data_IF_337076279632
#
_entry.id   IF_337076279632
#
_cell.length_a   1.000
_cell.length_b   1.000
_cell.length_c   1.000
_cell.angle_alpha   90.00
_cell.angle_beta   90.00
_cell.angle_gamma   90.00
#
_symmetry.space_group_name_H-M   'P 1'
#
loop_
_entity.id
_entity.type
_entity.pdbx_description
1 polymer ?
#
# COMPACT_ATOMS: atom_id res chain seq x y z
N UNK A 1 -25.52 -2.05 15.00
CA UNK A 1 -24.53 -2.60 14.31
C UNK A 1 -24.39 -4.12 15.22
N UNK A 2 -24.43 -5.37 14.00
CA UNK A 2 -23.91 -6.37 14.86
C UNK A 2 -22.60 -6.47 15.54
N UNK A 3 -22.76 -7.18 16.84
CA UNK A 3 -21.60 -7.39 17.84
C UNK A 3 -21.09 -9.44 17.76
N UNK A 4 -20.03 -9.02 17.86
CA UNK A 4 -19.23 -9.92 18.82
C UNK A 4 -18.36 -10.01 19.83
N UNK A 5 -19.34 -10.21 21.37
CA UNK A 5 -19.27 -10.54 22.28
C UNK A 5 -17.77 -10.31 22.87
N UNK A 6 -16.80 -11.04 22.37
CA UNK A 6 -15.30 -11.29 22.27
C UNK A 6 -14.56 -10.04 21.88
N UNK A 7 -14.86 -9.10 21.20
CA UNK A 7 -13.93 -8.46 20.73
C UNK A 7 -14.84 -6.98 21.58
N UNK A 8 -15.53 -7.20 22.46
CA UNK A 8 -15.97 -5.95 23.30
C UNK A 8 -16.35 -4.55 22.93
N UNK A 9 -16.84 -4.70 21.68
CA UNK A 9 -17.39 -3.65 20.98
C UNK A 9 -18.79 -2.51 21.68
N UNK A 10 -18.38 -1.02 21.17
CA UNK A 10 -19.75 -0.73 22.02
C UNK A 10 -21.00 -0.92 20.57
N UNK A 11 -21.93 -1.00 21.93
CA UNK A 11 -22.99 -1.19 20.79
C UNK A 11 -23.72 0.53 19.80
N UNK A 12 -23.22 1.36 20.60
CA UNK A 12 -23.57 2.76 19.98
C UNK A 12 -22.77 3.08 19.08
N UNK A 13 -21.70 2.21 18.05
CA UNK A 13 -20.78 2.72 17.24
C UNK A 13 -21.45 3.68 16.00
N UNK A 14 -21.11 5.23 16.38
CA UNK A 14 -21.33 6.09 15.22
C UNK A 14 -20.96 5.61 13.64
N UNK A 15 -22.21 5.74 13.04
CA UNK A 15 -21.69 5.86 11.28
C UNK A 15 -21.66 7.59 11.19
N UNK A 16 -20.18 7.44 10.56
CA UNK A 16 -20.62 9.05 10.08
C UNK A 16 -21.29 9.47 9.12
N UNK A 17 -22.19 10.72 9.32
CA UNK A 17 -22.97 11.02 8.37
C UNK A 17 -22.31 12.01 7.20
N UNK A 18 -22.71 11.75 6.42
CA UNK A 18 -21.78 12.29 4.87
C UNK A 18 -21.84 11.63 4.08
N UNK A 19 -20.21 11.74 2.98
CA UNK A 19 -20.08 11.41 1.66
C UNK A 19 -19.18 9.94 2.53
N UNK A 20 -18.61 8.71 2.00
CA UNK A 20 -17.57 8.29 2.30
C UNK A 20 -16.51 8.45 1.40
N UNK A 21 -15.16 8.84 1.78
CA UNK A 21 -14.70 9.12 0.90
C UNK A 21 -13.76 7.82 -0.22
N UNK A 22 -13.74 7.05 0.39
CA UNK A 22 -13.11 5.67 0.13
C UNK A 22 -15.14 4.86 0.17
N UNK A 23 -15.16 3.38 -0.57
CA UNK A 23 -16.46 2.57 -0.48
C UNK A 23 -16.00 1.73 0.99
N UNK A 24 -17.19 2.01 1.97
CA UNK A 24 -17.43 0.90 2.88
C UNK A 24 -18.27 -0.04 3.08
N UNK A 25 -18.41 -0.78 1.90
CA UNK A 25 -19.31 -1.50 1.68
C UNK A 25 -18.77 -2.87 0.30
N UNK A 26 -19.21 -4.19 0.61
CA UNK A 26 -18.40 -4.79 -1.04
C UNK A 26 -20.37 -5.46 -1.69
N UNK A 27 -19.54 -5.08 -2.71
CA UNK A 27 -21.30 -5.58 -3.62
C UNK A 27 -21.52 -6.57 -4.20
N UNK A 28 -20.04 -7.24 -4.63
CA UNK A 28 -19.88 -8.19 -5.13
C UNK A 28 -19.20 -9.29 -3.95
N UNK A 29 -19.48 -10.15 -4.08
CA UNK A 29 -18.59 -11.21 -3.08
C UNK A 29 -17.47 -11.60 -3.84
N UNK A 30 -16.19 -11.60 -3.22
CA UNK A 30 -14.93 -11.82 -3.76
C UNK A 30 -15.19 -13.61 -4.15
N UNK A 31 -14.58 -14.05 -5.32
CA UNK A 31 -14.83 -15.43 -5.35
C UNK A 31 -14.12 -16.09 -3.85
N UNK A 32 -14.80 -17.37 -3.85
CA UNK A 32 -14.62 -18.44 -2.22
C UNK A 32 -15.01 -17.53 -1.25
N UNK A 33 -14.99 -16.19 -1.20
CA UNK A 33 -15.70 -15.53 -0.18
C UNK A 33 -17.66 -15.86 -0.16
N UNK A 34 -17.74 -15.51 1.22
CA UNK A 34 -19.60 -15.14 1.51
C UNK A 34 -19.13 -13.94 1.94
N UNK A 35 -20.12 -13.20 1.89
CA UNK A 35 -20.29 -11.52 2.68
C UNK A 35 -20.86 -11.67 4.07
N UNK A 36 -20.33 -11.37 5.21
CA UNK A 36 -21.04 -11.22 5.91
C UNK A 36 -21.49 -9.60 6.23
N UNK A 37 -22.82 -9.61 6.62
CA UNK A 37 -23.07 -7.96 7.03
C UNK A 37 -22.84 -7.12 5.64
N UNK A 38 -22.79 -7.74 4.58
CA UNK A 38 -22.19 -6.79 2.67
C UNK A 38 -21.53 -6.41 3.14
N UNK A 39 -20.23 -7.35 4.04
CA UNK A 39 -18.30 -6.42 3.88
C UNK A 39 -18.49 -5.34 4.23
N UNK A 40 -19.17 -4.98 5.32
CA UNK A 40 -19.73 -3.79 5.39
C UNK A 40 -18.69 -3.32 6.45
N UNK A 41 -17.66 -1.98 6.71
CA UNK A 41 -16.62 -1.37 7.29
C UNK A 41 -16.57 -2.02 8.91
N UNK A 42 -17.94 -1.85 9.29
CA UNK A 42 -18.23 -2.85 10.94
C UNK A 42 -19.09 -3.76 10.82
N UNK A 43 -18.40 -4.69 9.89
CA UNK A 43 -18.47 -6.39 10.30
C UNK A 43 -18.05 -7.07 10.80
N UNK A 44 -18.79 -7.82 12.51
CA UNK A 44 -17.45 -8.24 13.72
C UNK A 44 -17.18 -9.87 12.64
N UNK A 45 -16.14 -10.00 13.63
CA UNK A 45 -15.20 -11.17 13.46
C UNK A 45 -14.74 -11.58 14.58
N UNK A 46 -14.76 -12.85 14.30
CA UNK A 46 -13.08 -13.70 15.47
C UNK A 46 -12.58 -14.53 14.96
N UNK A 47 -12.57 -16.21 14.74
CA UNK A 47 -11.92 -17.14 14.90
C UNK A 47 -12.38 -17.40 12.94
N UNK A 48 -13.93 -17.32 12.71
CA UNK A 48 -14.36 -17.27 11.24
C UNK A 48 -14.03 -15.62 10.71
N UNK A 49 -13.28 -15.76 9.74
CA UNK A 49 -12.90 -13.82 9.52
C UNK A 49 -14.00 -14.36 7.95
N UNK A 50 -13.67 -12.90 7.75
CA UNK A 50 -14.99 -12.24 6.64
C UNK A 50 -13.88 -11.56 6.13
N UNK A 51 -14.38 -10.86 4.71
CA UNK A 51 -13.83 -9.79 4.00
C UNK A 51 -14.62 -8.34 4.52
N UNK A 52 -14.35 -7.36 4.49
CA UNK A 52 -14.46 -6.17 4.48
C UNK A 52 -13.84 -5.21 3.71
N UNK A 53 -14.89 -3.72 3.89
CA UNK A 53 -13.86 -2.95 2.77
C UNK A 53 -13.99 -1.54 3.94
N UNK A 54 -13.40 -0.57 4.50
CA UNK A 54 -11.58 -0.82 4.21
C UNK A 54 -11.43 -2.21 4.20
N UNK A 55 -9.55 -2.29 3.97
CA UNK A 55 -9.27 -3.44 4.83
C UNK A 55 -8.37 -3.05 5.71
N UNK A 56 -7.73 -3.97 6.57
CA UNK A 56 -6.98 -3.39 7.37
C UNK A 56 -5.84 -2.64 7.11
N UNK A 57 -5.35 -2.61 6.12
CA UNK A 57 -4.48 -1.32 5.80
C UNK A 57 -5.54 0.22 5.63
N UNK A 58 -6.65 0.29 6.12
CA UNK A 58 -7.32 1.36 6.57
C UNK A 58 -8.10 1.68 4.81
N UNK A 59 -8.98 2.68 4.87
CA UNK A 59 -9.02 3.65 3.78
C UNK A 59 -8.15 4.80 3.75
N UNK A 60 -8.19 5.17 4.39
CA UNK A 60 -7.40 6.35 4.87
C UNK A 60 -5.64 5.95 5.83
N UNK A 61 -4.61 6.33 5.59
CA UNK A 61 -3.84 5.83 6.52
C UNK A 61 -2.92 6.96 6.54
N UNK A 62 -1.41 6.67 7.05
CA UNK A 62 -0.48 7.64 7.53
C UNK A 62 0.00 8.92 6.62
N UNK A 63 -0.63 8.78 5.54
CA UNK A 63 -0.19 10.00 4.20
C UNK A 63 -0.83 11.23 4.66
N UNK A 64 -0.24 12.21 4.78
CA UNK A 64 -0.81 14.11 5.65
C UNK A 64 -1.31 14.16 4.55
N UNK A 65 -2.90 14.70 4.78
CA UNK A 65 -4.23 15.41 4.12
C UNK A 65 -3.52 16.85 4.13
N UNK A 66 -4.11 17.88 3.14
CA UNK A 66 -4.15 18.91 3.53
C UNK A 66 -5.15 19.93 3.71
N UNK A 67 -5.11 20.82 3.92
CA UNK A 67 -6.73 21.62 4.75
C UNK A 67 -6.57 22.93 3.86
N UNK A 68 -7.26 23.22 3.44
CA UNK A 68 -7.69 24.52 2.94
C UNK A 68 -8.85 25.44 3.45
N UNK A 69 -8.32 26.33 4.69
CA UNK A 69 -9.11 27.12 6.14
C UNK A 69 -9.94 28.12 5.20
N UNK A 70 -9.58 28.61 4.12
CA UNK A 70 -10.53 29.53 3.04
C UNK A 70 -11.92 28.78 2.57
N UNK A 71 -12.26 27.77 2.10
CA UNK A 71 -12.81 26.90 1.60
C UNK A 71 -13.27 25.94 2.04
N UNK A 72 -12.81 25.69 3.72
CA UNK A 72 -13.16 24.31 4.59
C UNK A 72 -13.07 23.22 4.24
N UNK A 73 -12.14 23.14 2.85
CA UNK A 73 -11.85 21.46 2.05
C UNK A 73 -10.84 20.88 2.35
N UNK A 74 -10.42 19.61 2.80
CA UNK A 74 -9.91 18.74 3.38
C UNK A 74 -9.54 17.89 1.91
N UNK A 75 -8.40 17.80 1.75
CA UNK A 75 -7.50 17.25 0.34
C UNK A 75 -7.30 15.51 0.93
N UNK A 76 -7.41 14.45 0.46
CA UNK A 76 -7.39 13.04 1.04
C UNK A 76 -6.79 12.17 0.40
N UNK A 77 -5.50 11.34 0.68
CA UNK A 77 -4.90 10.34 -0.03
C UNK A 77 -5.63 9.41 0.72
N UNK A 78 -6.28 8.05 0.19
CA UNK A 78 -7.10 6.99 0.29
C UNK A 78 -6.79 5.89 -1.07
N UNK A 79 -7.29 4.59 0.24
CA UNK A 79 -6.93 3.38 -0.83
C UNK A 79 -8.86 2.62 -0.94
N UNK A 80 -8.97 2.67 -1.99
CA UNK A 80 -9.96 1.55 -2.35
C UNK A 80 -9.46 -0.35 -1.83
N UNK A 81 -9.17 -0.79 -0.53
CA UNK A 81 -9.23 -2.25 -0.78
C UNK A 81 -9.94 -2.77 0.35
N UNK A 82 -10.02 -4.62 -0.36
CA UNK A 82 -10.28 -4.96 0.33
C UNK A 82 -9.39 -6.15 0.41
N UNK A 83 -9.92 -6.97 2.11
CA UNK A 83 -8.94 -7.89 2.70
C UNK A 83 -9.95 -9.30 3.28
N UNK A 84 -9.43 -10.14 3.69
CA UNK A 84 -9.82 -11.05 4.85
C UNK A 84 -9.47 -10.62 5.39
N UNK A 85 -9.98 -10.87 6.90
CA UNK A 85 -9.73 -10.81 8.24
C UNK A 85 -10.25 -11.79 9.20
N UNK A 86 -9.16 -12.97 9.94
CA UNK A 86 -9.74 -12.74 11.05
C UNK A 86 -8.69 -12.94 12.05
N UNK A 87 -9.24 -13.09 13.59
CA UNK A 87 -8.96 -12.91 14.77
C UNK A 87 -8.99 -14.02 15.43
N UNK A 88 -8.75 -13.91 16.88
CA UNK A 88 -8.63 -14.85 17.60
C UNK A 88 -7.36 -15.31 17.91
N UNK A 89 -6.63 -15.13 18.94
CA UNK A 89 -5.57 -15.70 19.49
C UNK A 89 -6.06 -17.66 19.26
N UNK A 90 -5.07 -18.40 19.39
CA UNK A 90 -5.65 -19.87 19.57
C UNK A 90 -5.78 -20.38 20.84
N UNK A 91 -5.14 -19.33 21.52
CA UNK A 91 -5.10 -19.76 23.20
C UNK A 91 -4.46 -18.48 24.73
N UNK A 92 -4.81 -17.70 23.84
CA UNK A 92 -4.71 -15.63 24.42
C UNK A 92 -2.75 -16.10 24.88
N UNK A 93 -1.88 -16.79 23.58
CA UNK A 93 -0.51 -17.16 24.21
C UNK A 93 0.06 -15.52 23.81
N UNK A 94 0.86 -14.95 24.94
CA UNK A 94 1.30 -13.68 25.01
C UNK A 94 2.46 -14.65 24.19
N UNK A 95 2.70 -13.45 22.85
CA UNK A 95 3.95 -13.68 22.24
C UNK A 95 5.14 -13.21 23.36
N UNK A 96 6.36 -13.97 23.02
CA UNK A 96 7.44 -14.04 23.85
C UNK A 96 7.95 -12.37 23.37
N UNK A 97 8.44 -11.69 24.20
CA UNK A 97 9.26 -10.68 24.29
C UNK A 97 10.31 -10.29 23.03
N UNK A 98 9.91 -9.39 22.18
CA UNK A 98 10.38 -9.35 20.77
C UNK A 98 9.59 -10.27 19.94
N UNK A 99 8.83 -11.39 19.88
CA UNK A 99 8.29 -11.93 18.65
C UNK A 99 7.19 -11.10 18.17
N UNK A 100 6.89 -11.01 16.89
CA UNK A 100 6.38 -10.89 16.12
C UNK A 100 4.53 -11.02 16.55
N UNK A 101 3.38 -10.13 16.93
CA UNK A 101 2.02 -10.68 17.00
C UNK A 101 1.24 -9.94 16.74
N UNK A 102 0.64 -10.68 15.79
CA UNK A 102 -0.96 -9.80 14.70
C UNK A 102 -2.04 -10.36 15.58
N UNK A 103 -2.25 -10.91 16.44
CA UNK A 103 -3.42 -11.55 17.29
C UNK A 103 -4.67 -11.97 16.11
N UNK A 104 -4.16 -12.75 14.94
CA UNK A 104 -5.51 -12.49 13.92
C UNK A 104 -4.41 -12.95 12.47
N UNK A 105 -4.98 -13.13 11.86
CA UNK A 105 -4.54 -13.27 9.63
C UNK A 105 -5.47 -11.72 9.02
N UNK A 106 -4.16 -11.11 8.08
CA UNK A 106 -4.99 -10.70 7.34
C UNK A 106 -4.82 -10.82 5.78
N UNK A 107 -5.26 -11.61 4.40
CA UNK A 107 -5.08 -12.50 3.67
C UNK A 107 -5.89 -11.52 2.89
N UNK A 108 -5.02 -11.33 1.34
CA UNK A 108 -5.38 -10.92 -0.13
C UNK A 108 -6.82 -11.46 -0.42
N UNK A 109 -7.11 -11.06 -1.29
CA UNK A 109 -8.42 -11.89 -1.42
C UNK A 109 -8.53 -11.09 -3.51
N UNK A 110 -9.24 -11.91 -4.37
CA UNK A 110 -9.14 -11.71 -5.29
C UNK A 110 -9.84 -10.61 -5.99
N UNK A 111 -9.51 -9.54 -5.70
CA UNK A 111 -10.24 -8.29 -5.54
C UNK A 111 -9.30 -7.38 -6.08
N UNK A 112 -9.19 -5.97 -7.14
CA UNK A 112 -8.32 -5.13 -7.07
C UNK A 112 -8.41 -4.06 -6.49
N UNK A 113 -7.09 -3.40 -5.85
CA UNK A 113 -7.06 -2.57 -5.36
C UNK A 113 -6.61 -1.44 -5.87
N UNK A 114 -7.25 0.37 -5.62
CA UNK A 114 -7.10 1.51 -6.61
C UNK A 114 -7.21 2.04 -4.82
N UNK A 115 -6.37 3.36 -5.52
CA UNK A 115 -6.18 4.72 -5.16
C UNK A 115 -7.64 5.57 -4.97
N UNK A 116 -7.45 6.18 -4.06
CA UNK A 116 -8.93 7.42 -4.03
C UNK A 116 -8.20 8.75 -3.71
N UNK A 117 -8.08 9.87 -4.36
CA UNK A 117 -7.97 11.20 -4.21
C UNK A 117 -8.89 11.96 -4.17
N UNK A 118 -9.55 12.65 -3.04
CA UNK A 118 -10.68 13.00 -2.63
C UNK A 118 -10.52 14.32 -1.96
N UNK A 119 -11.73 15.84 -2.54
CA UNK A 119 -11.23 17.25 -1.55
C UNK A 119 -12.75 16.55 -0.72
N UNK A 120 -13.16 17.16 0.46
CA UNK A 120 -14.26 16.75 0.84
C UNK A 120 -14.20 18.28 1.92
N UNK A 121 -15.57 18.58 1.59
CA UNK A 121 -16.23 20.06 2.70
C UNK A 121 -16.29 19.55 4.01
N UNK A 122 -15.32 20.08 5.07
CA UNK A 122 -15.12 19.81 6.61
C UNK A 122 -16.68 20.54 7.18
N UNK A 123 -17.22 21.12 6.40
CA UNK A 123 -18.76 21.90 7.43
C UNK A 123 -19.89 21.01 7.33
N UNK A 124 -19.87 19.71 6.51
CA UNK A 124 -20.78 19.12 6.51
C UNK A 124 -20.93 17.79 5.77
N UNK A 125 -18.90 17.34 5.68
CA UNK A 125 -18.63 16.01 5.32
C UNK A 125 -19.36 15.23 4.26
N UNK A 126 -19.37 16.54 3.17
CA UNK A 126 -19.59 15.93 1.45
C UNK A 126 -18.56 16.22 0.60
N UNK A 127 -18.50 14.79 -0.29
CA UNK A 127 -17.43 15.25 -1.39
C UNK A 127 -17.77 16.42 -1.80
N UNK A 128 -16.13 17.04 -2.05
CA UNK A 128 -16.21 18.23 -3.47
C UNK A 128 -16.13 17.36 -4.63
N UNK A 129 -15.46 17.05 -4.79
CA UNK A 129 -14.87 15.77 -5.74
C UNK A 129 -14.12 14.47 -5.54
N UNK A 130 -14.08 13.68 -6.26
CA UNK A 130 -13.03 12.49 -5.78
C UNK A 130 -12.67 11.96 -7.06
N UNK A 131 -11.32 11.24 -7.14
CA UNK A 131 -10.66 10.71 -8.57
C UNK A 131 -10.17 9.40 -7.61
N UNK A 132 -10.34 8.64 -8.57
CA UNK A 132 -10.57 6.81 -8.93
C UNK A 132 -8.96 7.17 -9.17
N UNK A 133 -7.82 6.46 -8.84
CA UNK A 133 -6.25 5.93 -9.57
C UNK A 133 -6.16 4.56 -10.09
N UNK A 134 -5.67 4.14 -10.62
CA UNK A 134 -5.01 2.67 -10.99
C UNK A 134 -4.34 1.92 -9.26
N UNK A 135 -3.12 3.03 -9.19
CA UNK A 135 -2.30 2.62 -8.40
C UNK A 135 -2.84 2.97 -7.30
N UNK A 136 -2.57 2.53 -5.85
CA UNK A 136 -2.50 2.75 -4.31
C UNK A 136 -1.99 4.22 -4.50
N UNK A 137 -3.12 4.96 -3.38
CA UNK A 137 -2.57 6.67 -3.07
C UNK A 137 -2.01 6.32 -1.56
N UNK A 138 -0.50 6.35 -1.60
CA UNK A 138 0.17 7.02 -0.66
C UNK A 138 1.19 8.34 -0.67
N UNK A 139 0.56 9.35 -0.66
CA UNK A 139 1.11 10.57 -1.06
C UNK A 139 0.81 11.40 0.04
N UNK A 140 1.40 12.30 0.77
CA UNK A 140 1.10 13.23 1.34
C UNK A 140 0.53 14.31 0.50
N UNK A 141 -0.70 15.54 0.64
CA UNK A 141 -0.85 16.65 -0.04
C UNK A 141 -0.49 17.88 0.53
N UNK A 142 -0.45 19.04 -0.36
CA UNK A 142 0.25 20.08 0.25
C UNK A 142 -0.96 21.25 -0.86
N UNK A 143 -2.21 21.63 0.15
CA UNK A 143 -2.87 22.48 -1.10
C UNK A 143 -2.80 23.95 -0.27
N UNK A 144 -2.87 25.31 -0.95
CA UNK A 144 -2.05 26.90 -1.13
C UNK A 144 -3.17 27.56 -2.10
N UNK A 145 -3.15 28.66 -1.03
CA UNK A 145 -3.91 30.14 -1.28
C UNK A 145 -4.36 30.17 -2.94
N UNK A 146 -3.40 29.51 -3.65
CA UNK A 146 -3.50 30.08 -5.27
C UNK A 146 -4.18 29.25 -5.43
N UNK A 147 -5.09 28.33 -5.05
CA UNK A 147 -5.92 27.54 -5.65
C UNK A 147 -5.23 26.08 -6.54
N UNK A 148 -4.15 25.45 -5.80
CA UNK A 148 -3.38 24.50 -6.66
C UNK A 148 -3.75 23.45 -4.75
N UNK A 149 -3.90 22.49 -5.07
CA UNK A 149 -3.01 21.11 -4.20
C UNK A 149 -2.09 20.53 -5.01
N UNK A 150 -1.09 20.18 -4.19
CA UNK A 150 0.04 18.97 -4.97
C UNK A 150 -0.04 17.53 -4.05
N UNK A 151 0.25 17.03 -4.90
CA UNK A 151 0.02 15.40 -4.64
C UNK A 151 0.88 14.66 -5.08
N UNK A 152 2.06 13.48 -4.45
CA UNK A 152 2.93 12.84 -5.20
C UNK A 152 2.10 11.45 -5.78
N UNK A 153 2.72 10.76 -6.73
CA UNK A 153 2.35 9.94 -7.42
C UNK A 153 3.49 8.17 -6.89
N UNK A 154 2.77 7.04 -6.78
CA UNK A 154 3.52 6.23 -6.91
C UNK A 154 4.50 5.76 -8.27
N UNK A 155 4.09 6.06 -9.54
CA UNK A 155 4.75 6.03 -10.31
C UNK A 155 6.12 7.03 -10.77
N UNK A 156 6.62 7.93 -9.37
CA UNK A 156 6.61 8.90 -9.12
C UNK A 156 6.40 10.49 -9.99
N UNK A 157 5.68 10.62 -10.51
CA UNK A 157 5.05 11.81 -10.69
C UNK A 157 4.40 12.73 -9.36
N UNK A 158 5.44 14.14 -9.27
CA UNK A 158 4.35 14.91 -8.41
C UNK A 158 3.52 15.66 -9.65
N UNK A 159 2.32 15.55 -8.62
CA UNK A 159 1.47 16.70 -9.19
C UNK A 159 0.63 17.66 -8.87
N UNK A 160 0.18 18.83 -9.36
CA UNK A 160 -0.33 19.67 -9.12
C UNK A 160 -2.17 20.00 -9.92
N UNK A 161 -3.04 19.90 -8.88
CA UNK A 161 -4.47 20.08 -9.29
C UNK A 161 -4.68 20.66 -8.95
N UNK A 162 -5.75 21.43 -9.94
CA UNK A 162 -6.97 22.48 -9.61
C UNK A 162 -8.05 22.14 -7.97
N UNK A 163 -7.81 22.88 -7.41
CA UNK A 163 -7.75 22.60 -5.76
C UNK A 163 -9.99 22.34 -5.72
N UNK A 164 -10.31 23.11 -6.63
CA UNK A 164 -11.69 23.13 -6.79
C UNK A 164 -12.36 22.42 -7.26
N UNK A 165 -11.70 21.70 -8.40
CA UNK A 165 -12.54 20.31 -9.29
C UNK A 165 -11.65 19.34 -9.32
N UNK A 166 -10.37 19.22 -9.19
CA UNK A 166 -9.55 18.02 -9.20
C UNK A 166 -9.02 18.00 -10.63
N UNK A 167 -8.84 18.97 -11.09
CA UNK A 167 -8.10 18.83 -12.74
C UNK A 167 -6.69 19.12 -12.57
N UNK A 168 -6.18 17.80 -13.52
CA UNK A 168 -4.67 17.75 -13.26
C UNK A 168 -4.43 19.19 -14.01
N UNK A 169 -3.09 19.94 -13.30
CA UNK A 169 -3.12 21.09 -14.06
C UNK A 169 -1.41 21.09 -14.26
N UNK A 170 -0.75 20.69 -13.70
CA UNK A 170 1.00 20.32 -13.82
C UNK A 170 1.21 19.02 -13.37
N UNK A 171 2.16 18.52 -14.34
CA UNK A 171 3.07 16.91 -13.87
C UNK A 171 4.50 17.30 -13.81
N UNK A 172 5.05 16.48 -12.80
CA UNK A 172 6.89 16.18 -13.19
C UNK A 172 7.13 14.92 -12.55
N UNK A 173 7.85 14.46 -13.51
CA UNK A 173 8.06 13.29 -12.98
C UNK A 173 9.97 13.48 -12.12
N UNK A 174 10.22 12.47 -11.00
CA UNK A 174 11.02 12.64 -10.10
C UNK A 174 11.66 11.12 -9.74
N UNK A 175 11.76 9.95 -10.57
CA UNK A 175 12.62 8.94 -11.25
C UNK A 175 12.14 7.79 -9.90
N UNK A 176 10.88 8.49 -8.74
CA UNK A 176 10.88 7.76 -8.47
C UNK A 176 9.47 7.30 -7.28
N UNK A 177 9.23 6.55 -6.45
CA UNK A 177 7.85 6.84 -5.96
C UNK A 177 7.99 8.11 -5.34
N UNK A 178 6.61 9.50 -5.14
CA UNK A 178 6.44 10.67 -4.90
C UNK A 178 5.53 10.26 -3.40
N UNK A 179 5.93 9.65 -2.48
CA UNK A 179 5.12 8.73 -1.73
C UNK A 179 5.20 10.27 -0.37
N UNK A 180 5.99 11.05 -0.24
CA UNK A 180 6.19 12.18 0.85
C UNK A 180 5.21 13.36 0.80
N UNK A 181 4.72 13.94 1.75
CA UNK A 181 4.35 15.51 1.87
C UNK A 181 5.19 16.21 1.30
N UNK A 182 4.66 17.04 0.34
CA UNK A 182 5.47 18.19 -0.67
C UNK A 182 5.34 19.15 0.46
N UNK A 183 6.20 19.74 0.47
CA UNK A 183 6.23 21.20 1.11
C UNK A 183 6.76 22.68 0.41
N UNK A 184 6.17 23.87 1.11
CA UNK A 184 6.31 24.84 0.41
C UNK A 184 6.92 25.83 1.49
N UNK A 185 7.83 26.82 0.83
CA UNK A 185 8.53 28.03 1.32
C UNK A 185 9.50 28.89 0.20
N UNK A 186 9.31 30.52 0.47
CA UNK A 186 9.72 31.46 0.08
C UNK A 186 11.29 31.73 0.43
N UNK A 187 12.18 31.63 -0.96
CA UNK A 187 13.74 32.38 -0.27
C UNK A 187 13.86 33.44 -1.88
N UNK A 188 14.38 34.26 -0.86
CA UNK A 188 14.47 35.24 -1.67
C UNK A 188 13.97 36.14 -2.74
N UNK A 189 12.43 35.82 -1.99
CA UNK A 189 11.52 36.53 -3.07
C UNK A 189 10.75 35.55 -4.05
N UNK A 190 11.56 34.25 -3.95
CA UNK A 190 10.79 33.38 -4.65
C UNK A 190 9.91 31.99 -4.18
N UNK A 191 9.26 31.48 -4.55
CA UNK A 191 8.14 30.62 -3.89
C UNK A 191 8.71 29.00 -4.70
N UNK A 192 9.10 27.97 -3.51
CA UNK A 192 9.53 26.77 -3.91
C UNK A 192 8.66 25.87 -3.14
N UNK A 193 8.83 24.68 -3.84
CA UNK A 193 8.31 23.64 -3.97
C UNK A 193 9.29 22.58 -3.54
N UNK A 194 9.27 21.52 -2.64
CA UNK A 194 10.34 20.66 -2.08
C UNK A 194 9.44 19.22 -1.85
N UNK A 195 9.80 18.08 -2.42
CA UNK A 195 9.59 16.91 -2.49
C UNK A 195 10.18 15.78 -2.55
N UNK A 196 10.42 14.56 -1.62
CA UNK A 196 11.16 13.40 -1.82
C UNK A 196 10.84 12.20 -2.35
N UNK A 197 11.20 12.22 -3.93
CA UNK A 197 11.30 10.89 -4.19
C UNK A 197 12.17 9.56 -3.90
N UNK A 198 11.15 9.04 -3.36
CA UNK A 198 12.20 7.74 -2.38
C UNK A 198 11.42 6.60 -2.34
N UNK A 199 10.26 6.32 -3.02
CA UNK A 199 9.51 5.01 -2.73
C UNK A 199 8.71 4.82 -1.34
N UNK A 200 7.96 3.68 -1.66
CA UNK A 200 7.15 3.79 -0.17
C UNK A 200 6.51 1.74 -0.56
N UNK A 201 7.01 0.94 0.46
CA UNK A 201 6.59 -0.65 0.47
C UNK A 201 4.92 -0.69 0.36
N UNK A 202 4.42 -0.15 0.84
CA UNK A 202 3.07 -0.70 1.08
C UNK A 202 2.17 0.18 -0.63
N UNK A 203 2.93 1.25 -1.32
CA UNK A 203 2.63 1.36 -2.20
C UNK A 203 3.00 0.85 -3.43
N UNK A 204 4.14 -0.22 -3.33
CA UNK A 204 4.82 -1.14 -4.15
C UNK A 204 5.76 -0.39 -5.21
N UNK A 205 5.98 1.13 -4.82
CA UNK A 205 6.83 2.16 -6.00
C UNK A 205 8.34 2.15 -6.31
N UNK A 206 8.74 2.46 -7.37
CA UNK A 206 9.89 2.48 -7.40
C UNK A 206 11.19 3.20 -6.41
N UNK A 207 12.50 2.90 -5.81
CA UNK A 207 12.93 3.59 -5.11
C UNK A 207 13.89 4.38 -5.06
N UNK A 208 14.11 5.34 -4.34
CA UNK A 208 15.08 6.47 -4.93
C UNK A 208 15.75 6.77 -3.60
N UNK A 209 16.30 7.89 -3.75
CA UNK A 209 16.90 8.84 -2.97
C UNK A 209 17.48 10.46 -2.99
N UNK A 210 15.78 10.76 -3.52
CA UNK A 210 16.58 12.28 -4.33
C UNK A 210 15.18 13.11 -4.16
N UNK A 211 15.60 14.28 -3.65
CA UNK A 211 15.10 15.45 -2.93
C UNK A 211 14.93 16.40 -4.15
N UNK A 212 13.69 16.87 -4.48
CA UNK A 212 13.33 17.63 -5.87
C UNK A 212 12.83 19.55 -5.36
N UNK A 213 13.21 20.14 -5.62
CA UNK A 213 13.41 21.75 -5.56
C UNK A 213 12.59 22.28 -6.53
N UNK A 214 11.47 22.63 -7.14
CA UNK A 214 10.67 23.19 -7.94
C UNK A 214 10.65 24.70 -7.66
N UNK A 215 10.74 25.72 -8.62
CA UNK A 215 10.36 26.77 -8.83
C UNK A 215 9.64 27.05 -10.04
N UNK A 216 9.15 28.63 -10.75
CA UNK A 216 9.03 29.04 -11.74
C UNK A 216 9.87 29.13 -12.77
N UNK A 217 11.35 29.52 -11.99
CA UNK A 217 12.15 29.70 -12.67
C UNK A 217 13.11 28.20 -13.06
N UNK A 218 12.46 26.65 -13.01
CA UNK A 218 13.30 25.68 -12.55
C UNK A 218 13.22 24.98 -14.26
N UNK A 219 14.74 25.09 -14.53
CA UNK A 219 15.34 24.50 -16.10
C UNK A 219 15.66 22.95 -15.79
N UNK A 220 15.60 22.16 -14.79
CA UNK A 220 15.54 20.55 -14.64
C UNK A 220 14.41 20.25 -15.65
N UNK A 221 14.89 19.27 -16.74
CA UNK A 221 14.17 18.44 -17.43
C UNK A 221 13.45 17.18 -16.50
N UNK A 222 12.79 16.63 -16.81
CA UNK A 222 11.65 15.46 -15.91
C UNK A 222 12.86 14.99 -15.77
N UNK A 223 13.07 13.61 -14.50
CA UNK A 223 13.45 12.38 -14.66
C UNK A 223 13.08 11.26 -15.52
N UNK A 224 13.72 10.66 -16.14
CA UNK A 224 13.00 9.54 -16.64
C UNK A 224 12.17 8.95 -15.76
N UNK A 225 11.19 8.14 -16.21
CA UNK A 225 9.97 7.82 -15.72
C UNK A 225 11.11 6.28 -15.05
N UNK A 226 10.82 5.98 -13.61
CA UNK A 226 11.14 4.49 -13.33
C UNK A 226 10.57 3.75 -14.28
N UNK A 227 11.55 2.50 -14.74
CA UNK A 227 10.47 2.04 -15.21
C UNK A 227 9.57 1.08 -14.58
N UNK A 228 8.78 1.16 -14.74
CA UNK A 228 7.98 -0.28 -13.90
C UNK A 228 8.86 -1.52 -13.87
N UNK A 229 9.79 -1.83 -13.46
CA UNK A 229 10.00 -3.30 -12.77
C UNK A 229 9.64 -4.22 -13.86
N UNK A 230 9.52 -3.86 -14.80
CA UNK A 230 9.06 -4.99 -15.93
C UNK A 230 9.11 -6.91 -14.96
N UNK A 231 7.74 -6.63 -14.45
CA UNK A 231 7.35 -7.75 -14.00
C UNK A 231 7.81 -8.92 -14.59
N UNK A 232 8.78 -9.91 -13.87
CA UNK A 232 9.33 -10.89 -14.69
C UNK A 232 7.75 -11.43 -15.40
N UNK A 233 7.62 -11.56 -16.40
CA UNK A 233 7.26 -12.02 -17.35
C UNK A 233 6.36 -13.33 -16.49
N UNK A 234 5.14 -13.03 -16.75
CA UNK A 234 3.93 -14.83 -15.94
C UNK A 234 5.19 -15.69 -16.79
N UNK A 235 5.61 -16.62 -15.90
CA UNK A 235 6.17 -18.17 -16.47
C UNK A 235 5.97 -17.90 -17.79
N UNK A 236 6.36 -18.17 -18.53
CA UNK A 236 6.11 -18.94 -20.33
C UNK A 236 6.44 -20.30 -19.98
N UNK A 237 6.03 -21.19 -18.82
CA UNK A 237 6.68 -22.44 -18.25
C UNK A 237 5.36 -22.52 -17.10
N UNK A 238 5.42 -23.70 -16.58
CA UNK A 238 5.15 -24.07 -15.64
C UNK A 238 5.97 -23.90 -14.13
N UNK A 239 5.75 -22.82 -13.06
CA UNK A 239 6.61 -23.25 -12.20
C UNK A 239 6.83 -24.66 -11.66
N UNK A 240 7.97 -24.72 -11.30
CA UNK A 240 8.39 -26.03 -10.16
C UNK A 240 8.84 -25.65 -8.85
N UNK A 241 7.91 -26.01 -7.98
CA UNK A 241 7.96 -25.67 -6.71
C UNK A 241 9.09 -26.32 -5.99
N UNK A 242 9.43 -27.66 -6.27
CA UNK A 242 10.72 -28.64 -6.32
C UNK A 242 11.79 -27.69 -6.48
N UNK A 243 12.33 -27.55 -7.56
CA UNK A 243 13.17 -26.71 -8.11
C UNK A 243 13.56 -25.19 -7.08
N UNK A 244 12.59 -24.87 -6.96
CA UNK A 244 12.13 -23.74 -6.37
C UNK A 244 12.87 -23.74 -4.61
N UNK A 245 12.00 -24.87 -4.50
CA UNK A 245 12.80 -25.43 -3.07
C UNK A 245 14.35 -25.37 -2.30
N UNK A 246 14.95 -26.05 -3.98
CA UNK A 246 16.83 -26.10 -3.72
C UNK A 246 16.91 -24.36 -3.47
N UNK A 247 16.34 -24.40 -5.03
CA UNK A 247 16.98 -22.70 -4.69
C UNK A 247 16.98 -21.54 -3.61
N UNK A 248 16.01 -21.76 -2.73
CA UNK A 248 15.47 -21.27 -1.52
C UNK A 248 16.55 -21.95 -0.55
N UNK A 249 16.94 -23.33 -0.74
CA UNK A 249 17.76 -23.64 0.48
C UNK A 249 19.28 -23.19 -0.03
N UNK A 250 19.57 -23.12 -1.38
CA UNK A 250 20.52 -22.51 -1.46
C UNK A 250 20.89 -21.30 -1.54
N UNK A 251 19.93 -19.87 -1.57
CA UNK A 251 20.20 -18.71 -1.83
C UNK A 251 19.35 -18.11 -0.40
N UNK A 252 18.80 -18.81 -0.12
CA UNK A 252 17.67 -18.03 0.91
C UNK A 252 17.89 -18.74 2.55
N UNK A 253 18.20 -20.15 2.72
CA UNK A 253 18.26 -20.55 4.19
C UNK A 253 18.93 -19.77 5.31
N UNK A 254 20.23 -19.62 4.62
CA UNK A 254 21.09 -18.94 5.09
C UNK A 254 20.82 -17.40 6.30
N UNK A 255 19.72 -16.58 5.79
CA UNK A 255 19.05 -15.34 6.21
C UNK A 255 17.91 -15.95 6.72
N UNK A 256 17.03 -16.57 5.88
CA UNK A 256 15.92 -16.96 6.36
C UNK A 256 15.06 -18.46 6.75
N UNK A 257 16.27 -18.73 7.66
CA UNK A 257 16.05 -20.14 8.05
C UNK A 257 15.72 -21.36 6.83
N UNK A 258 16.28 -22.70 7.70
CA UNK A 258 15.86 -23.79 6.21
C UNK A 258 14.18 -24.08 6.35
N UNK A 259 13.42 -23.69 6.93
CA UNK A 259 12.12 -23.95 6.64
C UNK A 259 11.43 -22.61 7.32
N UNK A 260 12.28 -21.29 6.32
CA UNK A 260 11.66 -19.67 6.43
C UNK A 260 11.06 -19.47 8.12
N UNK A 261 11.50 -19.75 8.98
CA UNK A 261 11.51 -19.40 10.31
C UNK A 261 12.41 -18.27 10.71
N UNK A 262 13.15 -18.08 9.43
CA UNK A 262 14.37 -16.61 9.68
C UNK A 262 15.48 -17.32 10.89
N UNK A 263 16.86 -16.33 10.77
CA UNK A 263 17.79 -16.38 11.50
C UNK A 263 19.18 -15.89 10.74
N UNK A 264 19.92 -15.44 11.16
CA UNK A 264 21.52 -14.46 10.97
C UNK A 264 21.25 -13.55 10.09
N UNK A 265 20.08 -12.66 10.70
CA UNK A 265 19.90 -11.06 10.21
C UNK A 265 18.82 -10.80 9.17
N UNK A 266 18.01 -12.26 8.81
CA UNK A 266 17.05 -12.04 8.03
C UNK A 266 15.65 -12.32 8.62
N UNK A 267 14.78 -12.07 8.20
CA UNK A 267 13.60 -12.20 9.15
C UNK A 267 12.86 -13.84 8.29
N UNK A 268 11.69 -14.31 9.13
CA UNK A 268 10.72 -15.26 8.63
C UNK A 268 10.57 -14.80 7.69
N UNK A 269 10.05 -15.96 6.86
CA UNK A 269 9.45 -15.54 5.44
C UNK A 269 8.09 -16.60 5.55
N UNK A 270 7.82 -17.66 6.68
CA UNK A 270 6.61 -18.25 6.98
C UNK A 270 5.44 -17.59 7.03
N UNK A 271 4.34 -17.63 7.14
CA UNK A 271 2.76 -16.42 7.33
C UNK A 271 3.06 -15.07 6.86
N UNK A 272 4.08 -14.99 5.84
CA UNK A 272 3.86 -13.10 4.65
C UNK A 272 2.61 -13.69 4.07
N UNK A 273 1.80 -12.91 4.41
CA UNK A 273 0.06 -13.08 4.31
C UNK A 273 -0.06 -12.06 2.39
N UNK A 274 1.34 -11.09 2.84
CA UNK A 274 1.01 -10.36 1.59
C UNK A 274 2.15 -10.27 0.56
N UNK A 275 2.73 -11.68 0.19
CA UNK A 275 3.58 -12.44 -0.91
C UNK A 275 3.17 -13.33 -1.44
N UNK A 276 2.29 -12.28 -2.89
CA UNK A 276 2.01 -12.85 -3.70
C UNK A 276 3.72 -13.57 -4.96
N UNK A 277 3.14 -14.40 -5.55
CA UNK A 277 4.28 -14.80 -6.78
C UNK A 277 5.13 -13.57 -7.42
N UNK A 278 4.23 -12.81 -7.71
CA UNK A 278 4.71 -11.17 -8.34
C UNK A 278 5.36 -10.09 -7.18
N UNK A 279 4.78 -10.28 -6.16
CA UNK A 279 5.55 -9.38 -4.92
C UNK A 279 6.94 -10.21 -4.66
N UNK A 280 6.68 -11.89 -4.54
CA UNK A 280 7.72 -12.49 -4.29
C UNK A 280 9.03 -12.35 -5.34
N UNK A 281 9.09 -12.72 -6.20
CA UNK A 281 9.57 -12.46 -7.38
C UNK A 281 10.72 -11.24 -7.92
N UNK A 282 9.47 -9.79 -7.31
CA UNK A 282 10.17 -8.49 -7.19
C UNK A 282 10.77 -8.25 -5.99
N UNK A 283 11.03 -8.92 -4.67
CA UNK A 283 11.44 -8.88 -3.97
C UNK A 283 13.00 -9.46 -3.80
N UNK A 284 12.66 -10.86 -4.82
CA UNK A 284 13.84 -11.71 -4.79
C UNK A 284 14.78 -10.98 -5.52
N UNK A 285 14.23 -10.66 -6.49
CA UNK A 285 14.91 -9.56 -8.11
C UNK A 285 15.71 -8.35 -7.50
N UNK A 286 15.23 -7.21 -6.79
CA UNK A 286 15.47 -6.03 -6.31
C UNK A 286 15.85 -5.95 -5.01
N UNK A 287 16.17 -6.84 -3.97
CA UNK A 287 16.11 -6.83 -2.64
C UNK A 287 15.00 -5.93 -1.99
N UNK A 288 15.09 -6.15 -0.36
CA UNK A 288 14.37 -5.24 0.38
C UNK A 288 15.20 -4.38 1.38
N UNK A 289 14.93 -4.16 2.43
CA UNK A 289 15.53 -2.84 3.29
C UNK A 289 16.97 -3.82 3.85
N UNK A 290 17.43 -4.74 4.39
CA UNK A 290 18.25 -5.32 4.85
C UNK A 290 18.61 -6.76 3.60
N UNK A 291 17.95 -7.15 2.87
CA UNK A 291 17.39 -8.46 2.11
C UNK A 291 18.36 -7.87 0.64
N UNK A 292 19.38 -8.38 0.36
CA UNK A 292 20.28 -8.39 -1.01
C UNK A 292 19.25 -8.41 -2.27
N UNK A 293 19.53 -7.78 -3.25
CA UNK A 293 19.24 -7.92 -4.44
C UNK A 293 20.21 -9.44 -5.53
N UNK A 294 19.00 -10.17 -5.25
CA UNK A 294 19.48 -11.82 -6.37
C UNK A 294 19.42 -11.44 -7.41
N UNK A 295 19.23 -10.93 -8.28
CA UNK A 295 18.66 -10.75 -9.86
C UNK A 295 19.64 -10.89 -10.61
N UNK A 296 21.01 -10.92 -9.98
CA UNK A 296 22.15 -10.81 -10.97
C UNK A 296 22.78 -12.26 -10.60
N UNK A 297 22.20 -13.24 -9.69
CA UNK A 297 22.65 -14.50 -9.00
C UNK A 297 22.07 -15.35 -9.14
N UNK A 298 20.65 -15.08 -9.83
CA UNK A 298 19.62 -16.08 -9.90
C UNK A 298 19.09 -16.00 -11.31
N UNK A 299 18.65 -16.72 -12.08
CA UNK A 299 17.82 -16.51 -13.14
C UNK A 299 16.61 -16.30 -13.07
N UNK A 300 16.33 -15.79 -14.42
CA UNK A 300 14.47 -15.37 -13.95
C UNK A 300 13.67 -16.91 -13.62
N UNK A 301 14.04 -17.56 -14.27
CA UNK A 301 13.47 -18.94 -14.41
C UNK A 301 13.89 -19.65 -12.47
N UNK A 302 14.51 -19.41 -12.04
CA UNK A 302 14.72 -19.64 -10.61
C UNK A 302 14.39 -18.57 -9.37
N UNK A 303 14.30 -17.98 -9.93
CA UNK A 303 13.18 -16.49 -9.47
C UNK A 303 11.85 -16.97 -9.25
N UNK A 304 11.26 -17.50 -10.59
CA UNK A 304 9.86 -17.61 -10.26
C UNK A 304 9.42 -19.00 -9.84
N UNK A 305 10.22 -19.92 -9.39
CA UNK A 305 10.22 -21.37 -8.75
C UNK A 305 10.10 -21.13 -7.42
N UNK A 306 11.43 -20.08 -6.89
CA UNK A 306 11.85 -19.81 -5.25
C UNK A 306 10.60 -19.01 -5.11
N UNK A 307 9.72 -18.09 -6.00
CA UNK A 307 8.78 -17.45 -5.47
C UNK A 307 7.39 -17.99 -5.36
N UNK A 308 7.01 -19.11 -6.60
CA UNK A 308 6.32 -20.34 -5.70
C UNK A 308 6.65 -20.79 -5.04
N UNK A 309 7.68 -21.23 -4.67
CA UNK A 309 8.26 -21.98 -3.40
C UNK A 309 7.46 -21.55 -2.25
N UNK A 310 7.93 -19.99 -1.98
CA UNK A 310 7.52 -19.09 -0.90
C UNK A 310 6.37 -18.90 -0.89
N UNK A 311 5.35 -18.87 -1.63
CA UNK A 311 3.40 -18.31 -1.90
C UNK A 311 3.00 -19.47 -1.67
N UNK A 312 3.11 -20.39 -2.25
CA UNK A 312 2.62 -22.16 -1.83
C UNK A 312 3.15 -23.50 -0.91
N UNK A 313 4.35 -22.97 -0.37
CA UNK A 313 4.91 -24.09 0.53
C UNK A 313 5.40 -23.33 1.89
N UNK A 314 5.62 -22.34 2.18
CA UNK A 314 5.90 -21.61 2.78
C UNK A 314 5.09 -20.60 3.52
N UNK A 315 4.02 -20.31 2.72
CA UNK A 315 3.33 -18.92 3.27
C UNK A 315 1.79 -19.77 3.18
N UNK A 316 1.03 -20.86 2.96
CA UNK A 316 0.44 -21.55 2.82
C UNK A 316 -0.04 -22.80 3.69
N UNK A 317 1.18 -22.42 4.63
CA UNK A 317 1.55 -23.80 5.36
C UNK A 317 1.35 -23.11 7.19
#
# INVERSE_FOLDING_TARGET
MPQEPRQATAATQPYPIGDAIVPQSIDIAPEGYTLVNGGKIFTPFWTEGVVAKPSPFGGINWPPPAYDPTTATLYVCANDRTQFFNGGDRDFEIASNGARYVGGTFASVPMPSTGVYAAVDMTNNRLVWRQQWADLCYSGSLATAGGLVFVGRNDGRLTALDSSNGRLLWEFQTGAGSNSGTSTFEHNGEQHLVSYSAGNLFGGSPRGDSVWLFSLSGTREPAQSPALAELPPAPDRQVDVNLGRQVFFEACSFCHGPNGDGGHGGPALNGLTDLNLRVASLIVTEGGADMPALGSSLTPAEIQDVAAYLVERLILR
#
